data_IF_850887014199
#
_entry.id   IF_850887014199
#
_cell.length_a   1.000
_cell.length_b   1.000
_cell.length_c   1.000
_cell.angle_alpha   90.00
_cell.angle_beta   90.00
_cell.angle_gamma   90.00
#
_symmetry.space_group_name_H-M   'P 1'
#
loop_
_entity.id
_entity.type
_entity.pdbx_description
1 polymer ?
#
# COMPACT_ATOMS: atom_id res chain seq x y z
N UNK A 1 -18.67 -12.88 -17.90
CA UNK A 1 -18.31 -13.53 -16.13
C UNK A 1 -17.32 -12.56 -15.64
N UNK A 2 -17.99 -11.01 -15.10
CA UNK A 2 -17.32 -10.36 -14.54
C UNK A 2 -16.98 -11.11 -12.92
N UNK A 3 -15.91 -10.81 -12.41
CA UNK A 3 -15.72 -11.33 -11.07
C UNK A 3 -15.81 -9.76 -10.56
N UNK A 4 -16.50 -9.14 -10.25
CA UNK A 4 -16.39 -8.12 -9.08
C UNK A 4 -15.85 -7.97 -8.02
N UNK A 5 -14.93 -8.01 -7.80
CA UNK A 5 -14.11 -8.56 -5.99
C UNK A 5 -15.37 -7.50 -5.55
N UNK A 6 -16.40 -8.32 -4.39
CA UNK A 6 -17.40 -7.74 -3.43
C UNK A 6 -15.57 -7.15 -2.58
N UNK A 7 -15.73 -5.74 -2.61
CA UNK A 7 -15.09 -5.23 -1.04
C UNK A 7 -15.80 -5.13 -0.27
N UNK A 8 -16.02 -6.48 0.50
CA UNK A 8 -16.76 -6.72 1.89
C UNK A 8 -16.46 -5.75 2.93
N UNK A 9 -17.10 -4.68 2.37
CA UNK A 9 -16.96 -3.62 3.45
C UNK A 9 -16.71 -3.55 5.22
N UNK A 10 -15.57 -3.92 5.67
CA UNK A 10 -15.19 -3.88 6.83
C UNK A 10 -16.04 -3.04 7.65
N UNK A 11 -16.77 -3.38 8.46
CA UNK A 11 -17.45 -2.32 9.29
C UNK A 11 -16.74 -1.45 10.07
N UNK A 12 -15.80 -0.77 9.31
CA UNK A 12 -14.80 0.13 9.86
C UNK A 12 -14.95 1.57 9.48
N UNK A 13 -15.19 2.55 9.89
CA UNK A 13 -15.01 3.79 9.63
C UNK A 13 -14.02 4.83 9.84
N UNK A 14 -12.78 4.86 9.10
CA UNK A 14 -11.72 5.25 8.97
C UNK A 14 -11.99 7.59 9.36
N UNK A 15 -11.08 7.33 10.29
CA UNK A 15 -11.52 9.18 10.84
C UNK A 15 -10.26 10.13 10.12
N UNK A 16 -10.44 11.11 10.01
CA UNK A 16 -9.44 12.21 9.43
C UNK A 16 -8.88 11.95 8.29
N UNK A 17 -7.49 11.67 8.59
CA UNK A 17 -6.36 11.37 7.32
C UNK A 17 -5.79 10.20 7.44
N UNK A 18 -6.47 9.56 8.35
CA UNK A 18 -6.25 7.89 8.09
C UNK A 18 -6.40 6.78 7.72
N UNK A 19 -5.92 5.75 6.97
CA UNK A 19 -5.91 4.75 6.33
C UNK A 19 -6.06 3.56 6.53
N UNK A 20 -6.28 2.46 6.44
CA UNK A 20 -6.48 1.11 6.69
C UNK A 20 -5.28 0.36 5.28
N UNK A 21 -4.35 -0.13 5.40
CA UNK A 21 -4.04 -1.23 4.56
C UNK A 21 -3.76 -2.72 5.02
N UNK A 22 -3.80 -3.29 3.95
CA UNK A 22 -3.26 -5.10 4.18
C UNK A 22 -1.77 -5.03 3.54
N UNK A 23 -0.89 -5.48 4.64
CA UNK A 23 0.73 -5.51 3.82
C UNK A 23 0.68 -6.97 3.06
N UNK A 24 1.28 -6.14 2.16
CA UNK A 24 1.67 -7.12 1.23
C UNK A 24 2.39 -8.22 1.80
N UNK A 25 1.96 -9.69 2.07
CA UNK A 25 3.26 -10.61 2.57
C UNK A 25 3.69 -10.94 1.73
N UNK A 26 5.30 -10.05 1.80
CA UNK A 26 6.19 -10.83 1.04
C UNK A 26 7.07 -11.72 1.99
N UNK A 27 6.48 -12.15 2.63
CA UNK A 27 7.14 -13.32 3.54
C UNK A 27 7.34 -14.64 2.59
N UNK A 28 8.94 -15.15 2.94
CA UNK A 28 9.23 -15.65 1.71
C UNK A 28 10.81 -16.16 1.59
N UNK A 29 10.91 -15.94 -0.20
CA UNK A 29 11.80 -16.09 -1.04
C UNK A 29 12.36 -14.67 -1.58
N UNK A 30 13.23 -14.17 -0.94
CA UNK A 30 14.32 -13.16 -1.50
C UNK A 30 15.01 -14.16 -2.95
N UNK A 31 14.49 -14.17 -4.02
CA UNK A 31 14.74 -14.46 -5.06
C UNK A 31 15.33 -13.22 -5.53
N UNK A 32 16.22 -12.38 -5.74
CA UNK A 32 16.98 -11.51 -6.26
C UNK A 32 16.66 -11.90 -7.33
N UNK A 33 16.63 -10.92 -8.59
CA UNK A 33 16.65 -11.09 -10.29
C UNK A 33 17.70 -11.69 -10.70
N UNK A 34 18.76 -11.95 -9.94
CA UNK A 34 19.89 -13.13 -10.51
C UNK A 34 19.80 -14.64 -9.24
N UNK A 35 19.19 -14.88 -8.70
CA UNK A 35 18.99 -16.58 -8.43
C UNK A 35 19.76 -16.55 -7.12
N UNK A 36 19.94 -15.11 -6.12
CA UNK A 36 21.07 -15.24 -4.97
C UNK A 36 20.39 -15.17 -4.04
N UNK A 37 20.06 -16.21 -3.11
CA UNK A 37 19.38 -16.36 -1.71
C UNK A 37 20.51 -15.16 -0.68
N UNK A 38 19.38 -14.11 -0.28
CA UNK A 38 20.17 -13.52 0.46
C UNK A 38 19.81 -13.82 2.08
N UNK A 39 20.90 -14.09 2.84
CA UNK A 39 20.90 -14.44 4.48
C UNK A 39 20.06 -13.34 5.11
N UNK A 40 18.97 -13.77 6.12
CA UNK A 40 18.18 -12.75 6.96
C UNK A 40 18.96 -11.45 7.47
N UNK A 41 19.86 -11.84 7.81
CA UNK A 41 21.56 -10.98 8.34
C UNK A 41 21.46 -10.12 7.37
N UNK A 42 21.60 -9.99 6.56
CA UNK A 42 22.11 -8.89 5.30
C UNK A 42 20.98 -8.05 4.87
N UNK A 43 20.51 -7.48 6.18
CA UNK A 43 19.30 -6.09 5.43
C UNK A 43 20.34 -4.61 5.56
N UNK A 44 20.95 -4.55 4.30
CA UNK A 44 21.37 -3.31 4.21
C UNK A 44 20.49 -2.36 3.83
N UNK A 45 20.11 -1.29 4.66
CA UNK A 45 19.27 -0.33 4.52
C UNK A 45 17.98 -0.39 4.67
N UNK A 46 17.02 1.09 5.51
CA UNK A 46 15.81 0.74 5.79
C UNK A 46 15.33 0.20 4.39
N UNK A 47 14.63 -0.71 4.09
CA UNK A 47 13.59 -0.96 3.00
C UNK A 47 12.24 -0.74 3.54
N UNK A 48 11.59 0.58 2.36
CA UNK A 48 10.39 0.48 2.19
C UNK A 48 8.83 -0.37 1.96
N UNK A 49 8.22 -0.81 1.97
CA UNK A 49 7.44 -1.88 1.43
C UNK A 49 6.24 -1.28 1.31
N UNK A 50 5.64 -2.35 0.71
CA UNK A 50 4.42 -1.78 -0.44
C UNK A 50 3.53 -2.42 0.38
N UNK A 51 1.97 -2.06 0.76
CA UNK A 51 0.55 -2.44 1.20
C UNK A 51 -0.33 -1.83 -0.10
N UNK A 52 -1.76 -2.77 0.37
CA UNK A 52 -3.09 -2.07 -0.63
C UNK A 52 -3.78 -1.79 0.38
N UNK A 53 -4.56 -0.46 0.01
CA UNK A 53 -5.48 0.17 0.86
C UNK A 53 -6.83 0.05 0.66
N UNK A 54 -7.43 -0.72 1.88
CA UNK A 54 -8.59 -1.49 2.29
C UNK A 54 -9.30 -0.37 2.71
N UNK A 55 -9.58 0.52 2.91
CA UNK A 55 -10.14 1.71 3.93
C UNK A 55 -9.50 3.59 3.98
N UNK A 56 -9.79 4.32 3.84
CA UNK A 56 -9.70 5.49 3.93
C UNK A 56 -10.76 6.11 4.41
N UNK A 57 -9.83 7.05 5.24
CA UNK A 57 -10.82 7.97 6.21
C UNK A 57 -11.11 9.85 5.60
N UNK A 58 -11.90 10.20 5.81
CA UNK A 58 -12.71 11.10 5.01
C UNK A 58 -11.93 12.60 4.63
N UNK A 59 -11.16 12.72 5.02
CA UNK A 59 -10.09 13.96 5.11
C UNK A 59 -8.74 13.06 4.44
N UNK A 60 -8.72 12.24 3.50
CA UNK A 60 -7.33 11.22 2.58
C UNK A 60 -7.94 11.82 1.44
N UNK A 61 -7.00 12.66 0.53
CA UNK A 61 -6.90 13.45 -0.36
C UNK A 61 -6.43 12.27 -2.24
N UNK A 62 -5.35 11.63 -1.80
CA UNK A 62 -4.23 10.97 -2.36
C UNK A 62 -4.22 9.71 -2.88
N UNK A 63 -5.05 9.19 -2.17
CA UNK A 63 -5.43 7.85 -2.13
C UNK A 63 -6.75 7.04 -2.18
N UNK A 64 -6.93 6.18 -2.94
CA UNK A 64 -8.13 5.54 -2.41
C UNK A 64 -8.34 3.88 -2.30
N UNK A 65 -9.29 3.01 -1.89
CA UNK A 65 -9.47 1.88 -1.81
C UNK A 65 -8.82 0.77 -2.63
N UNK A 66 -7.73 0.07 -2.82
CA UNK A 66 -7.59 -0.72 -4.11
C UNK A 66 -5.83 -0.02 -4.34
N UNK A 67 -5.71 1.31 -4.26
CA UNK A 67 -4.35 1.92 -4.02
C UNK A 67 -3.13 1.02 -3.47
N UNK A 68 -1.82 0.86 -4.61
CA UNK A 68 -1.02 0.34 -3.79
C UNK A 68 -0.15 1.37 -3.02
N UNK A 69 0.32 1.27 -1.63
CA UNK A 69 1.03 3.02 -0.80
C UNK A 69 2.61 2.11 -0.31
N UNK A 70 3.69 2.84 -0.70
CA UNK A 70 4.70 2.48 0.16
C UNK A 70 4.85 3.81 1.42
N UNK A 71 5.28 2.74 2.29
CA UNK A 71 5.45 3.11 3.90
C UNK A 71 6.57 2.67 4.45
N UNK A 72 7.24 3.04 5.67
CA UNK A 72 8.71 2.94 5.77
C UNK A 72 7.58 1.69 6.97
N UNK A 73 8.07 0.72 7.04
CA UNK A 73 7.53 -0.11 8.66
C UNK A 73 8.07 0.06 9.79
N UNK A 74 8.92 0.68 10.12
CA UNK A 74 9.66 1.08 11.63
C UNK A 74 8.40 1.38 12.62
N UNK A 75 7.20 2.43 11.39
CA UNK A 75 6.35 3.34 12.40
C UNK A 75 4.88 2.88 12.13
N UNK A 76 4.91 1.97 12.44
CA UNK A 76 2.97 1.71 12.00
C UNK A 76 2.32 0.87 13.13
N UNK A 77 1.16 1.16 13.27
CA UNK A 77 0.20 0.38 14.00
C UNK A 77 -0.68 -0.81 13.48
N UNK A 78 -0.65 -2.01 14.51
CA UNK A 78 -1.45 -3.10 13.63
C UNK A 78 -2.19 -3.00 14.32
N UNK A 79 -3.55 -3.38 13.54
CA UNK A 79 -4.91 -3.94 14.01
C UNK A 79 -5.49 -4.93 13.68
N UNK A 80 -6.54 -5.67 14.28
CA UNK A 80 -6.66 -6.44 14.34
C UNK A 80 -8.33 -6.93 13.75
N UNK A 81 -9.17 -7.04 12.75
CA UNK A 81 -10.55 -6.84 12.74
C UNK A 81 -10.60 -8.56 11.85
N UNK A 82 -11.86 -9.29 12.25
CA UNK A 82 -12.65 -10.13 12.26
C UNK A 82 -11.39 -11.13 11.99
N UNK A 83 -10.17 -11.47 12.91
CA UNK A 83 -9.50 -12.20 12.51
C UNK A 83 -8.03 -11.90 11.57
N UNK A 84 -8.34 -10.91 11.27
CA UNK A 84 -7.23 -10.24 9.97
C UNK A 84 -6.65 -9.01 10.02
N UNK A 85 -5.08 -9.19 10.00
CA UNK A 85 -3.86 -8.20 10.83
C UNK A 85 -4.31 -7.09 9.46
N UNK A 86 -4.17 -5.88 9.86
CA UNK A 86 -3.96 -4.64 8.99
C UNK A 86 -3.12 -4.06 9.80
N UNK A 87 -2.74 -2.69 8.98
CA UNK A 87 -2.06 -1.71 9.48
C UNK A 87 -2.62 -0.69 9.24
N UNK A 88 -2.63 0.71 10.70
CA UNK A 88 -2.98 1.40 10.26
C UNK A 88 -2.25 2.95 10.44
N UNK A 89 -2.42 3.40 9.28
CA UNK A 89 -1.53 4.62 9.34
C UNK A 89 -2.04 5.97 8.93
N UNK A 90 -1.68 7.04 8.73
CA UNK A 90 -1.85 7.95 8.32
C UNK A 90 -1.25 8.63 6.65
N UNK A 91 -2.11 9.20 6.26
CA UNK A 91 -2.07 9.80 4.45
C UNK A 91 -0.36 10.36 4.30
N UNK A 92 0.10 11.37 5.71
CA UNK A 92 1.23 12.22 5.40
C UNK A 92 1.93 11.09 5.52
N UNK A 93 2.18 10.00 6.59
CA UNK A 93 3.19 8.98 6.54
C UNK A 93 3.60 8.57 5.46
N UNK A 94 2.38 8.15 4.06
CA UNK A 94 3.04 7.55 2.90
C UNK A 94 4.24 7.99 2.15
N UNK A 95 4.82 7.17 1.35
CA UNK A 95 5.78 7.98 0.37
C UNK A 95 5.63 7.91 -0.70
N UNK A 96 5.09 7.04 -1.59
CA UNK A 96 4.20 6.81 -2.62
C UNK A 96 2.55 6.36 -2.93
N UNK A 97 2.08 6.74 -3.72
CA UNK A 97 0.87 5.52 -4.17
C UNK A 97 1.29 5.33 -5.62
N UNK A 98 0.59 3.52 -5.74
CA UNK A 98 1.27 3.41 -6.97
C UNK A 98 -0.71 3.16 -7.76
N UNK A 99 -0.83 3.78 -8.45
CA UNK A 99 -2.19 3.70 -8.32
C UNK A 99 -2.72 3.40 -10.74
N UNK A 100 -3.46 2.76 -10.85
CA UNK A 100 -3.38 2.59 -12.31
C UNK A 100 -4.15 3.53 -12.81
N UNK A 101 -4.90 4.77 -12.42
CA UNK A 101 -5.46 5.49 -13.16
C UNK A 101 -3.70 6.66 -13.23
N UNK A 102 -3.21 6.42 -12.58
CA UNK A 102 -1.85 7.66 -12.65
C UNK A 102 -0.89 6.67 -14.01
N UNK A 103 -1.46 5.74 -14.68
CA UNK A 103 -0.49 5.05 -15.42
C UNK A 103 -0.84 5.92 -17.15
N UNK A 104 -2.38 6.34 -16.94
CA UNK A 104 -2.59 7.00 -17.98
C UNK A 104 -2.00 8.77 -18.90
N UNK A 105 -1.04 9.22 -17.68
CA UNK A 105 -0.84 10.49 -17.95
C UNK A 105 0.41 10.54 -19.02
N UNK A 106 1.08 9.38 -19.54
CA UNK A 106 2.14 9.39 -19.87
C UNK A 106 1.78 10.29 -21.79
N UNK A 107 0.75 10.20 -21.98
CA UNK A 107 -0.05 10.56 -23.42
C UNK A 107 -0.41 12.35 -23.16
N UNK A 108 0.56 12.85 -22.21
CA UNK A 108 0.04 14.75 -21.81
C UNK A 108 1.09 15.41 -21.23
N UNK A 109 2.57 14.71 -21.59
CA UNK A 109 3.63 16.14 -21.78
C UNK A 109 3.82 16.65 -22.95
N UNK A 110 2.03 17.69 -22.98
CA UNK A 110 2.11 18.22 -23.60
C UNK A 110 3.17 19.45 -23.49
N UNK A 111 4.58 19.10 -24.44
CA UNK A 111 5.63 20.13 -24.74
C UNK A 111 5.33 20.45 -26.28
N UNK A 112 4.65 21.59 -26.31
CA UNK A 112 4.90 22.69 -27.40
C UNK A 112 4.28 24.06 -26.32
N UNK A 113 4.89 25.20 -26.77
CA UNK A 113 5.58 26.14 -26.70
C UNK A 113 7.02 26.89 -27.14
#
# INVERSE_FOLDING_TARGET
MSSHPTHDKLPIRMLHDRLLVRADTAEGERRSSGGIVIPATAQVGRRLDWAEVVAVGQNVRTVEPGDRVLYDPEDRAEVEVRGVSYLLMRERDLHAVAAERLQGSEDSTGLYL
#
